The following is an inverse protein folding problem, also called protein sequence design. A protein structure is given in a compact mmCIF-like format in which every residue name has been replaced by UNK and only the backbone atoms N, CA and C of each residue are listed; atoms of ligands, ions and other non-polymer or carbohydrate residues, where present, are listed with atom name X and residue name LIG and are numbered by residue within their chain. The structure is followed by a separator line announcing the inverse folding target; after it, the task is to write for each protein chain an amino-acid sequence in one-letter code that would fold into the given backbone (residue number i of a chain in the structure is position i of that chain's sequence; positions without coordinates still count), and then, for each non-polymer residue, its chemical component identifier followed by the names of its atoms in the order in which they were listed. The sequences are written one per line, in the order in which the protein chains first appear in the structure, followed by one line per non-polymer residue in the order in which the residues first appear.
data_IF_213716562775
#
_entry.id   IF_213716562775
#
_cell.length_a   1.000
_cell.length_b   1.000
_cell.length_c   1.000
_cell.angle_alpha   90.00
_cell.angle_beta   90.00
_cell.angle_gamma   90.00
#
_symmetry.space_group_name_H-M   'P 1'
#
loop_
_entity.id
_entity.type
_entity.pdbx_description
1 polymer ?
#
# COMPACT_ATOMS: atom_id res chain seq x y z
N UNK A 1 20.02 4.35 9.77
CA UNK A 1 18.70 2.93 9.42
C UNK A 1 19.23 1.86 10.13
N UNK A 2 20.41 1.32 11.03
CA UNK A 2 20.73 0.74 11.34
C UNK A 2 20.27 0.59 13.08
N UNK A 3 20.07 1.67 13.85
CA UNK A 3 19.39 2.15 14.99
C UNK A 3 18.18 1.73 14.55
N UNK A 4 17.18 1.60 14.16
CA UNK A 4 15.63 1.10 13.94
C UNK A 4 15.62 -0.20 15.05
N UNK A 5 15.99 -1.11 15.23
CA UNK A 5 15.47 -2.55 16.03
C UNK A 5 16.00 -1.58 17.05
N UNK A 6 16.43 -0.52 17.68
CA UNK A 6 16.70 -0.31 18.98
C UNK A 6 15.67 0.22 19.59
N UNK A 7 15.04 1.69 18.55
CA UNK A 7 13.78 1.93 18.74
C UNK A 7 12.65 1.30 18.69
N UNK A 8 12.82 -0.19 19.20
CA UNK A 8 11.13 -1.00 19.53
C UNK A 8 10.42 -1.02 20.55
N UNK A 9 9.89 -0.57 20.90
CA UNK A 9 8.90 -0.40 22.18
C UNK A 9 8.19 -2.08 21.95
N UNK A 10 8.47 -2.81 23.40
CA UNK A 10 7.17 -3.70 23.73
C UNK A 10 6.60 -3.63 25.35
N UNK A 11 4.84 -3.95 24.49
CA UNK A 11 4.32 -4.05 25.36
C UNK A 11 4.16 -5.66 25.85
N UNK A 12 4.00 -6.14 26.89
CA UNK A 12 3.47 -7.18 27.79
C UNK A 12 4.89 -7.92 26.59
N UNK A 13 5.76 -7.84 26.61
CA UNK A 13 6.81 -8.87 26.09
C UNK A 13 6.69 -8.91 24.27
N UNK A 14 5.84 -8.06 23.90
CA UNK A 14 5.40 -8.34 22.61
C UNK A 14 5.28 -7.15 21.42
N UNK A 15 6.05 -7.10 20.19
CA UNK A 15 6.33 -5.63 19.41
C UNK A 15 4.81 -5.29 18.95
N UNK A 16 4.91 -3.87 18.70
CA UNK A 16 4.09 -3.33 18.52
C UNK A 16 3.97 -3.63 16.76
N UNK A 17 3.18 -4.21 16.35
CA UNK A 17 2.99 -4.58 14.71
C UNK A 17 3.30 -3.98 13.72
N UNK A 18 3.72 -2.61 13.62
CA UNK A 18 3.64 -1.56 12.96
C UNK A 18 5.12 -1.34 12.91
N UNK A 19 5.79 -1.16 14.38
CA UNK A 19 7.46 -0.65 14.34
C UNK A 19 8.08 -2.05 13.48
N UNK A 20 7.36 -3.56 13.87
CA UNK A 20 7.94 -4.82 13.42
C UNK A 20 8.18 -4.50 12.22
N UNK A 21 6.83 -4.01 10.99
CA UNK A 21 6.95 -4.08 10.02
C UNK A 21 7.95 -2.47 9.63
N UNK A 22 8.29 -1.21 9.66
CA UNK A 22 9.10 -0.65 9.99
C UNK A 22 10.58 -0.87 9.66
N UNK A 23 10.98 -1.93 11.16
CA UNK A 23 12.02 -2.42 11.26
C UNK A 23 12.50 -3.44 10.08
N UNK A 24 11.06 -4.30 10.00
CA UNK A 24 11.47 -5.00 8.81
C UNK A 24 11.92 -4.74 7.38
N UNK A 25 11.64 -3.35 6.85
CA UNK A 25 11.88 -2.09 5.77
C UNK A 25 13.00 -1.83 6.01
N UNK A 26 13.10 -1.32 7.17
CA UNK A 26 14.43 -0.86 6.93
C UNK A 26 15.64 -1.81 7.15
N UNK A 27 15.95 -2.71 7.89
CA UNK A 27 16.81 -4.08 7.43
C UNK A 27 16.85 -4.66 6.06
N UNK A 28 15.85 -4.84 5.49
CA UNK A 28 15.89 -5.17 4.12
C UNK A 28 16.59 -4.05 3.21
N UNK A 29 16.70 -2.64 3.62
CA UNK A 29 17.46 -1.88 2.66
C UNK A 29 18.59 -1.72 3.21
N UNK A 30 19.44 -1.97 4.38
CA UNK A 30 20.17 -2.24 4.86
C UNK A 30 20.89 -3.44 4.05
N UNK A 31 20.71 -4.49 4.12
CA UNK A 31 21.00 -5.59 3.49
C UNK A 31 21.50 -5.69 1.94
N UNK A 32 20.52 -4.71 1.55
CA UNK A 32 20.81 -4.23 -0.16
C UNK A 32 21.87 -3.59 -0.25
N UNK A 33 22.04 -2.78 0.70
CA UNK A 33 23.25 -1.35 0.40
C UNK A 33 24.38 -1.76 1.07
N UNK A 34 24.46 -3.57 1.46
CA UNK A 34 26.12 -3.80 1.64
C UNK A 34 27.00 -4.65 0.69
N UNK A 35 25.87 -4.88 -0.78
CA UNK A 35 26.24 -4.70 -1.70
C UNK A 35 27.43 -3.74 -2.85
N UNK A 36 26.80 -2.50 -2.34
CA UNK A 36 27.20 -1.23 -2.84
C UNK A 36 27.53 -0.53 -1.73
N UNK A 37 28.76 -0.40 -1.45
CA UNK A 37 29.44 0.19 0.29
C UNK A 37 29.79 2.02 -0.44
N UNK A 38 29.85 2.26 -1.44
CA UNK A 38 30.38 3.52 -2.32
C UNK A 38 29.36 4.21 -2.44
N UNK A 39 28.07 4.82 -1.40
CA UNK A 39 27.51 5.59 -1.49
C UNK A 39 25.80 6.03 -0.66
N UNK A 40 26.26 7.04 0.09
CA UNK A 40 25.54 7.49 0.54
C UNK A 40 24.16 7.71 0.58
N UNK A 41 23.65 8.27 -0.79
CA UNK A 41 22.60 8.26 -1.16
C UNK A 41 21.45 6.41 -1.33
N UNK A 42 22.23 5.66 -1.03
CA UNK A 42 21.66 4.28 -1.22
C UNK A 42 20.77 3.77 0.14
N UNK A 43 21.29 4.60 1.12
CA UNK A 43 20.94 4.32 2.07
C UNK A 43 19.43 4.99 2.55
N UNK A 44 18.43 5.68 2.00
CA UNK A 44 17.07 6.50 1.92
C UNK A 44 16.35 4.97 1.42
N UNK A 45 15.41 4.83 2.37
CA UNK A 45 14.15 4.41 2.33
C UNK A 45 12.82 5.41 1.10
N UNK A 46 12.56 4.09 0.13
CA UNK A 46 11.56 4.95 -0.94
C UNK A 46 10.25 4.85 -0.46
N UNK A 47 9.49 6.29 -0.44
CA UNK A 47 8.52 6.79 -0.15
C UNK A 47 7.53 6.35 1.27
N UNK A 48 8.98 6.34 2.15
CA UNK A 48 8.44 5.51 3.65
C UNK A 48 7.33 6.39 4.40
N UNK A 49 6.99 7.61 4.24
CA UNK A 49 6.23 8.40 4.49
C UNK A 49 4.76 8.31 4.00
N UNK A 50 4.40 7.86 2.81
CA UNK A 50 3.68 7.66 2.13
C UNK A 50 3.17 6.45 2.32
N UNK A 51 3.81 5.36 2.17
CA UNK A 51 3.29 4.17 2.69
C UNK A 51 2.91 4.17 4.20
N UNK A 52 3.71 4.57 5.16
CA UNK A 52 2.62 5.02 6.94
C UNK A 52 1.72 5.91 7.06
N UNK A 53 1.33 6.64 6.00
CA UNK A 53 0.12 7.09 6.13
C UNK A 53 -0.50 6.52 5.16
N UNK A 54 -0.64 5.85 4.41
CA UNK A 54 -1.97 4.84 3.60
C UNK A 54 -1.58 3.72 4.87
N UNK A 55 -0.60 2.86 5.72
CA UNK A 55 -0.72 2.36 6.81
C UNK A 55 -1.73 2.54 8.07
N UNK A 56 -1.95 4.16 7.92
CA UNK A 56 -2.59 4.77 9.30
C UNK A 56 -4.23 4.77 8.47
N UNK A 57 -4.01 4.71 7.33
CA UNK A 57 -5.50 5.66 7.00
C UNK A 57 -5.36 6.85 7.08
N UNK A 58 -4.57 7.16 6.74
CA UNK A 58 -4.36 9.17 6.79
C UNK A 58 -4.93 9.36 5.21
N UNK A 59 -5.15 8.98 4.01
CA UNK A 59 -5.21 9.26 2.79
C UNK A 59 -6.83 9.41 3.12
N UNK A 60 -7.98 8.70 3.47
CA UNK A 60 -9.10 8.86 4.00
C UNK A 60 -9.23 10.12 4.71
N UNK A 61 -8.41 10.60 5.87
CA UNK A 61 -8.69 11.88 6.58
C UNK A 61 -8.39 12.79 6.10
N UNK A 62 -7.35 12.75 4.56
CA UNK A 62 -7.29 14.42 3.84
C UNK A 62 -8.01 14.22 3.35
N UNK A 63 -8.81 13.46 2.52
CA UNK A 63 -9.67 13.69 1.39
C UNK A 63 -11.66 14.13 2.34
N UNK A 64 -11.58 14.00 3.40
CA UNK A 64 -12.71 14.19 3.53
C UNK A 64 -12.84 15.47 4.65
N UNK A 65 -12.03 16.19 4.56
CA UNK A 65 -11.63 17.80 5.39
C UNK A 65 -10.84 18.90 4.33
N UNK A 66 -11.56 18.93 2.98
CA UNK A 66 -11.75 20.14 2.50
C UNK A 66 -10.50 20.53 1.37
N UNK A 67 -9.41 19.87 2.00
CA UNK A 67 -8.10 20.11 0.91
C UNK A 67 -7.62 18.96 -0.03
N UNK A 68 -8.30 18.60 -1.34
CA UNK A 68 -8.16 18.02 -2.61
C UNK A 68 -6.41 18.23 -3.19
N UNK A 69 -6.50 19.91 -2.51
CA UNK A 69 -4.96 20.13 -2.80
C UNK A 69 -3.81 19.63 -2.32
N UNK A 70 -4.24 19.16 -1.26
CA UNK A 70 -3.07 18.36 -0.37
C UNK A 70 -3.09 16.61 -1.40
N UNK A 71 -4.04 16.47 -1.54
CA UNK A 71 -3.71 14.92 -2.50
C UNK A 71 -2.97 15.21 -3.71
N UNK A 72 -3.08 16.17 -4.47
CA UNK A 72 -2.80 16.79 -5.73
C UNK A 72 -1.43 16.77 -5.35
N UNK A 73 -0.53 17.63 -4.30
CA UNK A 73 0.50 17.95 -4.04
C UNK A 73 1.69 16.55 -3.55
N UNK A 74 0.80 15.68 -2.60
CA UNK A 74 1.11 14.57 -2.29
C UNK A 74 1.52 13.61 -3.34
N UNK A 75 0.36 13.50 -4.88
CA UNK A 75 1.00 12.83 -6.30
C UNK A 75 2.24 13.23 -6.80
N UNK A 76 2.37 14.79 -7.44
CA UNK A 76 3.12 15.66 -7.53
C UNK A 76 4.47 14.98 -7.14
N UNK A 77 4.53 14.92 -5.72
CA UNK A 77 5.82 14.58 -5.11
C UNK A 77 5.94 13.19 -5.27
N UNK A 78 5.17 12.30 -4.68
CA UNK A 78 5.72 11.06 -5.29
C UNK A 78 6.20 10.40 -6.42
N UNK A 79 5.26 11.30 -7.58
CA UNK A 79 5.98 10.67 -9.35
C UNK A 79 7.05 11.72 -9.26
N UNK A 80 7.72 12.79 -8.61
CA UNK A 80 9.01 13.54 -8.68
C UNK A 80 10.15 12.61 -8.02
N UNK A 81 9.59 11.72 -6.79
CA UNK A 81 10.59 11.05 -6.14
C UNK A 81 10.74 9.76 -6.39
N UNK A 82 9.66 9.17 -7.51
CA UNK A 82 9.70 8.11 -8.39
C UNK A 82 11.13 8.35 -9.38
N UNK A 83 10.63 9.45 -9.81
CA UNK A 83 11.49 9.89 -11.41
C UNK A 83 13.03 9.88 -10.84
N UNK A 84 13.09 10.56 -9.69
CA UNK A 84 14.46 10.52 -9.44
C UNK A 84 15.05 8.89 -8.89
N UNK A 85 14.35 8.26 -8.04
CA UNK A 85 14.64 6.77 -8.10
C UNK A 85 15.62 6.12 -9.24
N UNK A 86 14.36 6.23 -10.23
CA UNK A 86 14.06 5.83 -11.27
C UNK A 86 15.63 6.18 -12.57
N UNK A 87 15.65 7.40 -12.04
CA UNK A 87 17.00 7.92 -13.00
C UNK A 87 18.16 7.08 -12.01
N UNK A 88 18.42 7.10 -10.41
CA UNK A 88 19.30 6.17 -10.13
C UNK A 88 19.67 4.97 -9.69
N UNK A 89 18.11 4.20 -10.24
CA UNK A 89 18.42 3.15 -9.97
C UNK A 89 18.99 2.34 -11.17
N UNK A 90 20.47 1.79 -10.64
CA UNK A 90 21.47 0.53 -11.09
C UNK A 90 20.12 -0.87 -11.63
N UNK A 91 20.45 -1.09 -12.40
CA UNK A 91 19.60 -2.60 -12.90
C UNK A 91 19.47 -3.53 -11.99
N UNK A 92 19.16 -3.47 -10.74
CA UNK A 92 18.71 -4.56 -9.37
C UNK A 92 17.56 -4.87 -9.92
N UNK A 93 16.89 -5.74 -10.96
CA UNK A 93 15.52 -5.80 -11.40
C UNK A 93 14.63 -5.87 -10.32
N UNK A 94 14.44 -6.74 -9.37
CA UNK A 94 13.56 -7.06 -8.67
C UNK A 94 13.47 -5.95 -7.20
N UNK A 95 14.22 -5.75 -7.36
CA UNK A 95 13.85 -4.39 -5.93
C UNK A 95 13.21 -3.46 -6.68
N UNK A 96 13.91 -2.94 -7.94
CA UNK A 96 13.09 -2.05 -8.27
C UNK A 96 11.52 -1.98 -8.76
N UNK A 97 11.41 -3.05 -8.92
CA UNK A 97 9.97 -3.78 -9.01
C UNK A 97 9.05 -3.50 -7.94
N UNK A 98 9.71 -4.06 -7.13
CA UNK A 98 8.98 -3.40 -5.44
C UNK A 98 8.52 -2.58 -5.51
N UNK A 99 9.41 -1.63 -5.50
CA UNK A 99 9.23 0.26 -5.18
C UNK A 99 8.30 0.77 -6.48
N UNK A 100 8.70 -0.01 -7.45
CA UNK A 100 7.63 0.51 -8.25
C UNK A 100 6.33 0.17 -8.20
N UNK A 101 5.99 -0.63 -7.65
CA UNK A 101 4.57 -1.03 -7.60
C UNK A 101 3.64 -0.30 -6.11
N UNK A 102 5.04 -0.47 -5.19
CA UNK A 102 4.77 1.11 -4.19
C UNK A 102 4.23 1.73 -4.92
N UNK A 103 4.77 2.82 -5.78
CA UNK A 103 4.53 4.02 -6.11
C UNK A 103 3.30 3.90 -6.93
N UNK A 104 3.34 2.86 -7.78
CA UNK A 104 1.57 2.75 -8.14
C UNK A 104 0.72 2.28 -7.12
N UNK A 105 1.21 1.70 -6.42
CA UNK A 105 0.15 1.74 -5.54
C UNK A 105 -0.13 3.08 -4.96
N UNK A 106 0.48 3.54 -4.58
CA UNK A 106 0.07 5.21 -3.81
C UNK A 106 0.00 6.05 -4.87
N UNK A 107 0.64 5.78 -5.85
CA UNK A 107 -0.55 6.85 -7.44
C UNK A 107 -1.83 6.60 -6.94
N UNK A 108 -1.90 5.31 -7.32
CA UNK A 108 -4.06 4.93 -7.65
C UNK A 108 -4.51 5.04 -6.90
N UNK A 109 -3.86 5.02 -5.21
CA UNK A 109 -4.77 5.75 -3.76
C UNK A 109 -5.05 7.57 -4.09
N UNK A 110 -4.08 8.15 -4.50
CA UNK A 110 -4.19 9.69 -4.64
C UNK A 110 -5.02 9.93 -6.33
N UNK A 111 -4.88 9.23 -7.28
CA UNK A 111 -5.85 9.72 -8.36
C UNK A 111 -7.46 9.16 -7.80
N UNK A 112 -7.53 7.76 -7.34
CA UNK A 112 -8.91 7.55 -5.99
C UNK A 112 -9.42 8.68 -5.75
N UNK A 113 -8.69 9.53 -4.59
CA UNK A 113 -8.99 10.37 -3.86
C UNK A 113 -9.46 11.62 -4.83
N UNK A 114 -9.05 11.84 -5.52
CA UNK A 114 -8.81 13.25 -6.47
C UNK A 114 -10.55 13.02 -8.13
N UNK A 115 -10.82 11.85 -7.70
CA UNK A 115 -11.81 11.06 -8.11
C UNK A 115 -11.59 10.56 -9.79
N UNK A 116 -10.11 10.36 -9.98
CA UNK A 116 -9.66 9.77 -10.90
C UNK A 116 -10.45 8.19 -11.29
N UNK A 117 -11.17 7.75 -10.97
CA UNK A 117 -11.33 6.66 -10.54
C UNK A 117 -11.11 5.42 -11.74
N UNK A 118 -11.45 5.90 -13.05
CA UNK A 118 -11.00 4.77 -14.21
C UNK A 118 -9.42 4.86 -14.20
N UNK A 119 -8.33 5.88 -13.77
CA UNK A 119 -7.13 5.41 -14.02
C UNK A 119 -6.80 4.72 -12.99
N UNK A 120 -7.14 5.13 -11.62
CA UNK A 120 -6.62 4.25 -10.41
C UNK A 120 -7.17 2.91 -10.48
N UNK A 121 -8.06 2.62 -11.22
CA UNK A 121 -8.80 1.25 -11.74
C UNK A 121 -7.47 0.64 -12.40
N UNK A 122 -7.55 1.20 -13.25
CA UNK A 122 -5.94 0.33 -14.45
C UNK A 122 -5.02 0.44 -14.08
N UNK A 123 -4.73 1.03 -12.68
CA UNK A 123 -3.17 0.62 -12.20
C UNK A 123 -3.27 -0.02 -11.42
N UNK A 124 -4.59 -0.06 -9.93
CA UNK A 124 -4.50 -1.45 -9.32
C UNK A 124 -4.59 -2.75 -9.96
N UNK A 125 -5.47 -2.81 -10.97
CA UNK A 125 -5.29 -4.01 -12.11
C UNK A 125 -4.08 -4.54 -11.94
N UNK A 126 -3.31 -3.12 -12.55
CA UNK A 126 -2.21 -3.76 -13.27
C UNK A 126 -0.90 -3.92 -11.99
N UNK A 127 -1.19 -3.78 -11.05
CA UNK A 127 -0.40 -4.36 -9.61
C UNK A 127 -1.09 -5.61 -9.34
N UNK A 128 -2.11 -5.93 -9.40
CA UNK A 128 -2.20 -7.21 -9.05
C UNK A 128 -1.87 -8.13 -10.32
N UNK A 129 -2.10 -7.91 -11.50
CA UNK A 129 -1.34 -8.69 -12.86
C UNK A 129 0.21 -8.78 -12.73
N UNK A 130 0.75 -7.96 -11.78
CA UNK A 130 2.07 -8.24 -11.49
C UNK A 130 2.61 -9.26 -10.70
N UNK A 131 1.70 -9.74 -9.93
CA UNK A 131 2.38 -10.72 -8.61
C UNK A 131 3.07 -11.61 -9.23
N UNK A 132 4.17 -12.06 -8.13
CA UNK A 132 4.88 -13.13 -8.28
C UNK A 132 5.49 -13.66 -7.28
N UNK A 133 5.59 -15.20 -7.19
CA UNK A 133 5.51 -15.49 -6.01
C UNK A 133 6.89 -15.08 -4.91
N UNK A 134 7.78 -14.07 -5.52
CA UNK A 134 8.65 -13.85 -4.77
C UNK A 134 8.55 -12.19 -4.09
N UNK A 135 7.16 -11.43 -4.77
CA UNK A 135 6.35 -10.65 -4.25
C UNK A 135 5.81 -11.16 -2.84
N UNK A 136 5.21 -11.92 -3.95
CA UNK A 136 3.43 -12.03 -2.55
C UNK A 136 4.13 -12.55 -1.22
N UNK A 137 5.15 -13.32 -1.29
CA UNK A 137 5.72 -13.84 -0.10
C UNK A 137 7.16 -12.56 0.79
N UNK A 138 7.23 -12.10 -0.09
CA UNK A 138 8.03 -10.78 0.40
C UNK A 138 7.70 -9.96 1.20
N UNK A 139 8.48 -8.52 1.44
CA UNK A 139 7.83 -7.53 2.52
C UNK A 139 7.13 -6.85 1.57
N UNK A 140 6.63 -6.87 0.50
CA UNK A 140 5.83 -6.26 -0.26
C UNK A 140 4.92 -6.94 -0.45
N UNK A 141 4.37 -8.04 -0.03
CA UNK A 141 2.97 -8.72 -0.37
C UNK A 141 2.04 -8.48 -0.19
N UNK A 142 1.90 -7.56 1.08
CA UNK A 142 0.85 -7.01 1.61
C UNK A 142 0.43 -5.66 0.56
N UNK A 143 0.89 -5.64 -0.84
CA UNK A 143 0.07 -4.85 -1.52
C UNK A 143 -0.75 -5.54 -2.39
N UNK A 144 -0.58 -6.67 -2.46
CA UNK A 144 -1.52 -7.24 -3.38
C UNK A 144 -3.45 -7.53 -2.55
N UNK A 145 -3.06 -7.41 -1.76
CA UNK A 145 -4.65 -7.76 -0.46
C UNK A 145 -5.11 -6.29 -0.21
N UNK A 146 -4.23 -5.44 -0.25
CA UNK A 146 -4.94 -4.24 -0.29
C UNK A 146 -5.38 -3.71 -1.79
N UNK A 147 -4.46 -3.70 -2.25
CA UNK A 147 -5.07 -3.78 -4.01
C UNK A 147 -6.28 -4.03 -4.13
N UNK A 148 -6.41 -5.46 -4.17
CA UNK A 148 -7.89 -6.05 -4.14
C UNK A 148 -9.23 -5.18 -3.46
N UNK A 149 -8.29 -4.81 -2.13
CA UNK A 149 -9.51 -4.13 -1.14
C UNK A 149 -9.79 -2.94 -1.96
N UNK A 150 -8.66 -2.03 -2.30
CA UNK A 150 -9.02 -0.46 -2.96
C UNK A 150 -9.84 -0.25 -4.32
N UNK A 151 -9.26 -1.58 -4.85
CA UNK A 151 -10.17 -2.00 -6.49
C UNK A 151 -11.59 -1.93 -6.14
N UNK A 152 -11.78 -3.14 -5.10
CA UNK A 152 -13.28 -2.90 -4.37
C UNK A 152 -14.28 -1.91 -4.27
N UNK A 153 -13.47 -0.89 -3.33
CA UNK A 153 -14.04 0.17 -2.95
C UNK A 153 -14.13 1.19 -4.07
N UNK A 154 -13.44 1.08 -4.99
CA UNK A 154 -13.44 2.25 -6.07
C UNK A 154 -14.44 1.54 -7.17
N UNK A 155 -15.13 0.49 -6.82
CA UNK A 155 -15.65 0.21 -8.11
C UNK A 155 -16.86 0.52 -7.99
N UNK A 156 -17.82 1.08 -6.44
CA UNK A 156 -18.99 1.46 -6.25
C UNK A 156 -18.95 3.18 -7.24
N UNK A 157 -17.63 3.40 -7.78
CA UNK A 157 -18.13 5.19 -7.78
C UNK A 157 -17.26 4.97 -9.53
N UNK A 158 -17.16 3.89 -10.15
CA UNK A 158 -17.19 3.14 -11.65
C UNK A 158 -18.61 2.91 -12.21
N UNK A 159 -18.58 1.48 -11.68
CA UNK A 159 -20.02 0.89 -11.88
C UNK A 159 -20.64 -0.05 -10.74
N UNK A 160 -21.51 0.14 -9.89
CA UNK A 160 -21.95 -0.20 -8.68
C UNK A 160 -22.44 -1.60 -9.21
N UNK A 161 -21.84 -2.82 -8.57
CA UNK A 161 -21.69 -4.22 -8.82
C UNK A 161 -21.23 -4.53 -7.61
N UNK A 162 -22.09 -5.02 -6.38
CA UNK A 162 -21.91 -6.10 -5.25
C UNK A 162 -21.39 -7.20 -5.43
N UNK A 163 -21.76 -7.88 -6.41
CA UNK A 163 -21.23 -9.11 -6.39
C UNK A 163 -19.56 -9.49 -7.10
N UNK A 164 -18.84 -8.36 -8.00
CA UNK A 164 -18.01 -7.73 -7.98
C UNK A 164 -17.11 -7.77 -7.28
N UNK A 165 -17.48 -6.89 -6.34
CA UNK A 165 -17.14 -5.98 -5.00
C UNK A 165 -16.78 -7.36 -4.04
N UNK A 166 -17.41 -8.56 -4.02
CA UNK A 166 -17.29 -9.82 -2.70
C UNK A 166 -16.19 -10.39 -2.95
N UNK A 167 -16.42 -10.68 -5.42
CA UNK A 167 -15.53 -11.51 -5.59
C UNK A 167 -14.20 -11.17 -5.54
N UNK A 168 -13.90 -9.59 -5.46
CA UNK A 168 -12.72 -8.83 -4.76
C UNK A 168 -12.14 -9.09 -3.38
N UNK A 169 -12.98 -8.91 -2.54
CA UNK A 169 -12.95 -8.99 -1.05
C UNK A 169 -12.42 -10.27 -0.35
N UNK A 170 -12.85 -11.00 -1.65
CA UNK A 170 -12.71 -12.59 -1.02
C UNK A 170 -11.25 -13.27 -1.11
N UNK A 171 -11.19 -12.67 -2.47
CA UNK A 171 -9.60 -12.47 -3.20
C UNK A 171 -8.81 -12.07 -2.08
N UNK A 172 -9.39 -10.78 -1.60
CA UNK A 172 -7.96 -10.48 -0.68
C UNK A 172 -7.94 -11.32 0.60
N UNK A 173 -9.33 -11.72 1.24
CA UNK A 173 -8.79 -12.92 2.26
C UNK A 173 -8.12 -14.17 1.78
N UNK A 174 -7.98 -14.35 0.67
CA UNK A 174 -7.08 -15.58 0.07
C UNK A 174 -5.88 -15.11 0.63
N UNK A 175 -5.27 -14.03 0.92
CA UNK A 175 -3.97 -13.95 1.06
C UNK A 175 -3.65 -13.75 2.13
N UNK A 176 -2.18 -14.94 2.53
CA UNK A 176 -1.83 -15.17 4.47
C UNK A 176 -0.44 -14.93 4.33
N UNK A 177 -0.13 -14.91 5.82
CA UNK A 177 1.17 -14.70 6.18
C UNK A 177 2.14 -13.52 5.83
N UNK A 178 1.46 -12.20 5.34
CA UNK A 178 2.01 -10.84 4.93
C UNK A 178 1.70 -9.47 5.98
N UNK A 179 2.77 -8.86 6.11
CA UNK A 179 2.83 -7.68 7.27
C UNK A 179 1.76 -7.25 7.24
N UNK A 180 1.46 -6.86 8.74
CA UNK A 180 -0.01 -6.33 9.19
C UNK A 180 -1.20 -7.14 8.19
N UNK A 181 -1.51 -8.64 8.00
CA UNK A 181 -2.39 -9.28 7.61
C UNK A 181 -3.74 -8.52 8.68
N UNK A 182 -3.70 -8.69 9.83
CA UNK A 182 -4.93 -8.68 10.84
C UNK A 182 -5.87 -7.03 10.41
N UNK A 183 -4.19 -5.98 9.98
CA UNK A 183 -4.86 -4.74 9.67
C UNK A 183 -5.61 -4.45 8.67
N UNK A 184 -5.34 -5.56 7.82
CA UNK A 184 -6.16 -5.74 6.10
C UNK A 184 -7.05 -6.11 6.07
N UNK A 185 -7.23 -7.52 6.92
CA UNK A 185 -8.40 -8.11 7.09
C UNK A 185 -9.62 -7.25 7.86
N UNK A 186 -9.35 -6.95 8.99
CA UNK A 186 -10.20 -5.74 9.85
C UNK A 186 -10.83 -4.98 8.85
N UNK A 187 -10.21 -4.29 7.45
CA UNK A 187 -10.64 -3.28 6.67
C UNK A 187 -11.64 -4.28 5.76
N UNK A 188 -11.22 -5.15 5.47
CA UNK A 188 -12.07 -5.94 4.19
C UNK A 188 -13.51 -6.36 4.91
N UNK A 189 -13.30 -6.49 6.26
CA UNK A 189 -14.48 -7.49 7.10
C UNK A 189 -15.02 -6.32 7.35
N UNK A 190 -14.91 -4.84 7.85
CA UNK A 190 -15.35 -3.45 7.53
C UNK A 190 -15.88 -2.96 6.60
N UNK A 191 -15.35 -2.79 5.38
CA UNK A 191 -15.97 -3.23 3.74
C UNK A 191 -17.06 -4.23 3.13
N UNK A 192 -16.82 -5.30 3.99
CA UNK A 192 -17.88 -6.30 3.88
C UNK A 192 -19.40 -6.17 4.60
N UNK A 193 -19.26 -5.38 6.05
CA UNK A 193 -19.89 -5.36 6.56
C UNK A 193 -21.31 -4.50 6.23
N UNK A 194 -20.42 -3.23 5.19
CA UNK A 194 -21.01 -1.84 4.99
C UNK A 194 -21.72 -2.38 3.67
N UNK A 195 -21.40 -3.31 2.91
CA UNK A 195 -22.78 -4.37 1.66
C UNK A 195 -23.30 -4.74 2.43
N UNK A 196 -23.08 -5.49 3.51
CA UNK A 196 -24.49 -5.65 4.16
C UNK A 196 -25.42 -5.09 4.86
N UNK A 197 -25.05 -4.31 5.42
CA UNK A 197 -25.83 -2.78 6.19
C UNK A 197 -26.94 -2.43 5.03
N UNK A 198 -25.92 -1.79 3.87
CA UNK A 198 -26.95 -1.43 2.65
C UNK A 198 -27.55 -2.40 2.06
N UNK A 199 -27.57 -4.17 2.03
CA UNK A 199 -28.56 -4.85 1.66
C UNK A 199 -30.00 -4.69 2.44
N UNK A 200 -29.57 -4.67 3.69
CA UNK A 200 -30.79 -4.54 4.98
C UNK A 200 -31.80 -3.28 4.92
N UNK A 201 -31.36 -2.40 4.38
CA UNK A 201 -31.66 -0.75 4.19
C UNK A 201 -32.66 -1.23 2.79
N UNK A 202 -31.87 -1.62 1.44
CA UNK A 202 -32.85 -1.88 0.42
C UNK A 202 -33.95 -2.34 0.19
N UNK A 203 -34.29 -3.66 1.41
CA UNK A 203 -35.47 -4.46 1.48
C UNK A 203 -36.51 -3.86 2.49
N UNK A 204 -36.29 -2.81 3.07
CA UNK A 204 -37.49 -1.98 4.13
C UNK A 204 -37.99 -1.17 2.64
#
# INVERSE_FOLDING_TARGET
MSKVPENRIRIAGKSIPMEKFCEKRALRRLQMNNNNKDSEETQKLFLPQFELIYLCSGFGLLNNYCCPWIVRLLLEFIDKEWEVFNKGATKFNNCVKAEQLLWLFLRAICLGKMGEFHESFGIFQKIIRSESPALRYGQYGYLFPCAHLELALILDEINPSELKKVVLLDKALAYKGYGLETRTRLRIHSAMNKLEEGRKYRKN
#
